data_IF_860838216378
#
_entry.id   IF_860838216378
#
_cell.length_a   1.000
_cell.length_b   1.000
_cell.length_c   1.000
_cell.angle_alpha   90.00
_cell.angle_beta   90.00
_cell.angle_gamma   90.00
#
_symmetry.space_group_name_H-M   'P 1'
#
loop_
_entity.id
_entity.type
_entity.pdbx_description
1 polymer ?
#
# COMPACT_ATOMS: atom_id res chain seq x y z
N UNK A 1 -2.99 -45.10 11.66
CA UNK A 1 -4.06 -43.90 11.23
C UNK A 1 -4.17 -43.04 12.36
N UNK A 2 -3.72 -41.59 12.03
CA UNK A 2 -3.69 -40.61 12.86
C UNK A 2 -3.81 -39.22 11.68
N UNK A 3 -5.09 -38.74 11.37
CA UNK A 3 -5.34 -37.84 10.88
C UNK A 3 -4.60 -36.53 11.63
N UNK A 4 -3.61 -36.03 10.17
CA UNK A 4 -3.46 -34.71 10.10
C UNK A 4 -4.26 -33.80 9.72
N UNK A 5 -5.24 -32.93 10.35
CA UNK A 5 -6.11 -31.72 10.24
C UNK A 5 -5.35 -30.78 9.16
N UNK A 6 -5.69 -30.46 7.98
CA UNK A 6 -5.07 -29.39 7.34
C UNK A 6 -6.04 -27.85 7.83
N UNK A 7 -4.95 -27.39 8.79
CA UNK A 7 -6.04 -25.51 9.14
C UNK A 7 -5.36 -24.94 7.70
N UNK A 8 -6.34 -24.58 7.22
CA UNK A 8 -5.79 -23.23 6.24
C UNK A 8 -6.19 -21.91 6.70
N UNK A 9 -5.14 -21.13 6.91
CA UNK A 9 -5.82 -19.62 8.20
C UNK A 9 -4.95 -18.74 7.29
N UNK A 10 -5.25 -17.94 6.54
CA UNK A 10 -5.77 -16.23 6.30
C UNK A 10 -4.36 -15.83 6.28
N UNK A 11 -3.66 -15.86 4.63
CA UNK A 11 -2.84 -15.42 4.10
C UNK A 11 -3.27 -14.46 2.08
N UNK A 12 -4.60 -14.22 2.52
CA UNK A 12 -4.83 -13.63 1.05
C UNK A 12 -6.24 -13.05 1.32
N UNK A 13 -6.14 -11.85 2.07
CA UNK A 13 -7.22 -10.78 2.27
C UNK A 13 -7.06 -9.41 1.83
N UNK A 14 -5.77 -8.88 1.54
CA UNK A 14 -5.69 -7.68 1.34
C UNK A 14 -5.86 -7.39 0.03
N UNK A 15 -5.94 -8.06 -1.01
CA UNK A 15 -6.20 -7.84 -2.49
C UNK A 15 -7.92 -7.74 -2.54
N UNK A 16 -8.44 -9.02 -1.80
CA UNK A 16 -9.63 -9.58 -2.03
C UNK A 16 -10.48 -8.08 -1.77
N UNK A 17 -10.63 -7.35 -0.90
CA UNK A 17 -10.77 -5.95 -0.73
C UNK A 17 -10.75 -4.75 -2.14
N UNK A 18 -10.14 -4.78 -2.65
CA UNK A 18 -9.41 -4.15 -3.85
C UNK A 18 -9.96 -4.39 -4.94
N UNK A 19 -10.47 -5.60 -5.42
CA UNK A 19 -10.70 -6.16 -6.59
C UNK A 19 -12.09 -6.58 -6.46
N UNK A 20 -13.21 -6.83 -5.20
CA UNK A 20 -14.22 -6.90 -4.80
C UNK A 20 -15.47 -5.68 -4.75
N UNK A 21 -14.17 -4.64 -4.14
CA UNK A 21 -15.17 -3.24 -4.10
C UNK A 21 -14.98 -2.36 -5.36
N UNK A 22 -14.04 -2.83 -6.32
CA UNK A 22 -14.19 -2.38 -7.45
C UNK A 22 -15.10 -2.81 -8.18
N UNK A 23 -16.04 -3.22 -8.08
CA UNK A 23 -17.40 -3.82 -8.82
C UNK A 23 -18.59 -3.50 -8.26
N UNK A 24 -18.52 -3.36 -6.92
CA UNK A 24 -19.79 -3.30 -6.32
C UNK A 24 -19.82 -1.76 -5.42
N UNK A 25 -19.12 -0.76 -6.01
CA UNK A 25 -19.17 0.47 -5.26
C UNK A 25 -19.45 1.35 -6.63
N UNK A 26 -18.49 0.78 -7.63
CA UNK A 26 -18.79 2.08 -9.07
C UNK A 26 -20.01 2.11 -9.43
N UNK A 27 -21.26 1.32 -8.61
CA UNK A 27 -22.97 1.81 -9.58
C UNK A 27 -23.40 3.11 -8.41
N UNK A 28 -23.02 2.84 -7.32
CA UNK A 28 -23.40 3.75 -6.14
C UNK A 28 -22.97 4.67 -5.96
N UNK A 29 -22.06 5.36 -6.63
CA UNK A 29 -21.14 6.65 -6.18
C UNK A 29 -22.30 8.44 -7.02
N UNK A 30 -22.86 7.76 -8.25
CA UNK A 30 -23.20 8.58 -9.04
C UNK A 30 -24.40 8.87 -9.22
N UNK A 31 -25.11 9.32 -8.28
CA UNK A 31 -26.21 10.71 -8.02
C UNK A 31 -26.14 11.26 -6.56
N UNK A 32 -26.40 12.75 -7.18
CA UNK A 32 -26.69 13.95 -6.38
C UNK A 32 -25.42 14.71 -5.44
N UNK A 33 -25.25 15.62 -5.68
CA UNK A 33 -25.17 17.18 -4.92
C UNK A 33 -24.46 17.32 -3.53
N UNK A 34 -23.96 18.20 -3.52
CA UNK A 34 -22.95 18.90 -2.47
C UNK A 34 -23.05 18.17 -0.90
N UNK A 35 -23.90 17.38 -0.56
CA UNK A 35 -23.53 16.44 0.67
C UNK A 35 -22.90 15.38 0.18
N UNK A 36 -22.49 15.50 -1.25
CA UNK A 36 -21.35 14.21 -1.71
C UNK A 36 -20.26 14.45 -1.01
N UNK A 37 -19.44 15.90 -1.06
CA UNK A 37 -18.03 15.63 -0.66
C UNK A 37 -18.14 15.49 0.70
N UNK A 38 -19.16 16.02 1.91
CA UNK A 38 -18.72 14.90 2.87
C UNK A 38 -19.12 13.47 2.67
N UNK A 39 -19.80 13.12 2.19
CA UNK A 39 -19.88 11.92 1.88
C UNK A 39 -18.98 11.16 1.42
N UNK A 40 -18.30 11.45 0.60
CA UNK A 40 -16.76 10.86 -0.25
C UNK A 40 -15.88 11.12 0.63
N UNK A 41 -15.62 12.60 1.35
CA UNK A 41 -14.97 12.69 2.25
C UNK A 41 -14.66 11.70 3.66
N UNK A 42 -16.39 11.28 4.47
CA UNK A 42 -16.26 10.31 4.94
C UNK A 42 -16.19 8.58 4.71
N UNK A 43 -16.60 8.33 3.11
CA UNK A 43 -16.26 7.36 2.94
C UNK A 43 -14.89 6.76 2.21
N UNK A 44 -14.27 7.85 1.85
CA UNK A 44 -12.53 7.91 2.05
C UNK A 44 -11.85 7.76 3.26
N UNK A 45 -12.61 8.37 4.38
CA UNK A 45 -12.00 8.53 5.72
C UNK A 45 -12.20 6.77 6.46
N UNK A 46 -13.37 6.24 6.03
CA UNK A 46 -14.01 5.14 6.31
C UNK A 46 -13.30 4.15 5.29
N UNK A 47 -12.88 3.45 4.55
CA UNK A 47 -12.07 3.25 3.72
C UNK A 47 -10.70 3.67 3.74
N UNK A 48 -10.23 4.70 4.36
CA UNK A 48 -8.66 4.68 4.59
C UNK A 48 -8.48 4.13 6.10
N UNK A 49 -9.68 4.34 7.26
CA UNK A 49 -9.36 3.76 8.16
C UNK A 49 -9.68 2.57 8.30
N UNK A 50 -10.46 1.71 7.38
CA UNK A 50 -10.51 0.45 7.32
C UNK A 50 -9.25 -0.37 6.47
N UNK A 51 -8.58 0.35 5.56
CA UNK A 51 -7.32 0.08 4.60
C UNK A 51 -6.34 -0.06 6.26
N UNK A 52 -5.90 0.96 7.05
CA UNK A 52 -5.14 1.74 8.11
C UNK A 52 -5.40 0.60 9.03
N UNK A 53 -7.09 0.43 9.73
CA UNK A 53 -6.95 -0.88 10.61
C UNK A 53 -6.79 -2.09 9.94
N UNK A 54 -6.87 -2.79 8.60
CA UNK A 54 -6.18 -3.88 7.71
C UNK A 54 -5.01 -3.90 8.20
N UNK A 55 -3.99 -2.84 7.64
CA UNK A 55 -2.35 -2.86 8.02
C UNK A 55 -2.23 -2.65 9.50
N UNK A 56 -2.87 -1.90 10.19
CA UNK A 56 -2.58 -2.19 11.80
C UNK A 56 -2.81 -3.73 12.62
N UNK A 57 -4.05 -4.38 11.35
CA UNK A 57 -4.59 -5.62 12.53
C UNK A 57 -3.33 -6.79 11.61
N UNK A 58 -2.83 -6.36 10.47
CA UNK A 58 -1.45 -7.18 9.73
C UNK A 58 -0.34 -7.24 10.82
N UNK A 59 0.01 -5.63 11.29
CA UNK A 59 1.33 -5.11 11.83
C UNK A 59 1.02 -5.52 13.44
N UNK A 60 -0.12 -5.80 14.24
CA UNK A 60 -0.43 -6.06 15.27
C UNK A 60 -0.35 -8.12 15.87
N UNK A 61 -1.08 -8.82 14.58
CA UNK A 61 -0.94 -9.62 14.43
C UNK A 61 0.15 -11.01 13.87
N UNK A 62 1.33 -10.33 13.34
CA UNK A 62 1.79 -10.74 12.77
C UNK A 62 3.12 -11.43 13.61
N UNK A 63 2.75 -12.75 14.37
CA UNK A 63 3.68 -13.30 15.13
C UNK A 63 4.62 -13.84 13.73
N UNK A 64 5.54 -13.62 14.16
CA UNK A 64 7.28 -13.41 13.27
C UNK A 64 7.63 -14.73 13.14
N UNK A 65 6.79 -15.60 11.94
CA UNK A 65 7.53 -16.83 11.41
C UNK A 65 8.91 -16.55 11.53
N UNK A 66 9.65 -17.64 12.49
CA UNK A 66 10.79 -17.84 12.29
C UNK A 66 11.31 -19.32 11.70
N UNK A 67 11.92 -19.21 10.61
CA UNK A 67 12.71 -20.34 9.92
C UNK A 67 14.23 -20.36 10.65
N UNK A 68 14.07 -21.49 11.33
CA UNK A 68 15.83 -20.95 12.25
C UNK A 68 16.76 -21.35 10.91
N UNK A 69 16.76 -21.69 9.76
CA UNK A 69 17.99 -21.39 9.08
C UNK A 69 17.75 -20.01 7.90
N UNK A 70 16.68 -19.11 8.63
CA UNK A 70 16.48 -17.92 7.93
C UNK A 70 17.80 -16.99 7.94
N UNK A 71 18.16 -15.90 6.96
CA UNK A 71 19.35 -15.32 6.49
C UNK A 71 19.85 -14.31 8.18
N UNK A 72 18.78 -13.68 8.53
CA UNK A 72 18.07 -12.86 10.08
C UNK A 72 19.08 -13.71 11.34
N UNK A 73 18.99 -15.16 11.34
CA UNK A 73 19.51 -15.90 12.17
C UNK A 73 21.13 -15.66 12.39
N UNK A 74 21.78 -15.08 11.31
CA UNK A 74 23.22 -14.77 11.64
C UNK A 74 23.53 -13.70 12.74
N UNK A 75 22.50 -12.75 12.65
CA UNK A 75 22.85 -11.32 13.07
C UNK A 75 22.49 -11.69 14.51
N UNK A 76 24.47 -10.74 14.86
CA UNK A 76 23.90 -10.66 16.62
C UNK A 76 23.31 -10.02 17.11
N UNK A 77 23.07 -8.84 16.52
CA UNK A 77 21.84 -7.73 17.33
C UNK A 77 20.68 -7.55 16.60
N UNK A 78 20.06 -8.21 18.02
CA UNK A 78 18.54 -8.26 18.03
C UNK A 78 17.68 -7.28 17.31
N UNK A 79 18.22 -6.28 17.10
CA UNK A 79 17.53 -4.85 16.56
C UNK A 79 17.50 -5.11 15.37
N UNK A 80 18.93 -5.21 14.38
CA UNK A 80 18.86 -5.91 13.06
C UNK A 80 17.99 -7.04 12.75
N UNK A 81 18.07 -7.94 13.74
CA UNK A 81 17.33 -9.04 13.41
C UNK A 81 16.11 -9.25 13.33
N UNK A 82 15.12 -8.10 13.54
CA UNK A 82 13.91 -7.79 13.89
C UNK A 82 13.38 -7.44 12.76
N UNK A 83 14.55 -6.43 12.60
CA UNK A 83 14.61 -5.38 11.33
C UNK A 83 14.54 -5.78 10.06
N UNK A 84 14.98 -6.75 9.64
CA UNK A 84 15.49 -7.45 8.64
C UNK A 84 14.45 -8.80 8.31
N UNK A 85 13.77 -9.54 9.45
CA UNK A 85 12.85 -10.03 9.12
C UNK A 85 11.31 -8.69 8.89
N UNK A 86 11.19 -7.87 9.07
CA UNK A 86 10.16 -7.25 9.15
C UNK A 86 10.43 -6.68 7.48
N UNK A 87 11.91 -6.56 7.14
CA UNK A 87 11.54 -6.31 5.76
C UNK A 87 11.39 -7.40 4.69
N UNK A 88 11.66 -8.49 5.20
CA UNK A 88 11.78 -9.35 4.65
C UNK A 88 10.43 -10.25 4.11
N UNK A 89 9.27 -9.71 5.26
CA UNK A 89 8.12 -10.18 5.37
C UNK A 89 7.28 -9.48 4.70
N UNK A 90 7.70 -7.97 4.63
CA UNK A 90 7.10 -7.08 3.69
C UNK A 90 7.79 -7.40 2.41
N UNK A 91 8.92 -7.50 1.80
CA UNK A 91 9.31 -7.73 0.62
C UNK A 91 8.65 -9.25 -0.15
N UNK A 92 8.79 -10.05 0.71
CA UNK A 92 7.55 -11.48 0.27
C UNK A 92 6.06 -11.35 -0.23
N UNK A 93 5.75 -10.52 0.30
CA UNK A 93 4.12 -9.84 -0.25
C UNK A 93 4.45 -9.03 -0.74
N UNK A 94 5.07 -7.92 -1.30
CA UNK A 94 4.89 -7.66 -2.50
C UNK A 94 5.67 -8.06 -3.69
N UNK A 95 6.55 -9.47 -3.53
CA UNK A 95 6.83 -9.77 -4.73
C UNK A 95 5.90 -10.94 -5.21
N UNK A 96 4.57 -11.41 -4.26
CA UNK A 96 3.86 -12.06 -4.39
C UNK A 96 2.74 -11.40 -5.44
N UNK A 97 2.53 -10.36 -4.68
CA UNK A 97 1.62 -9.23 -5.51
C UNK A 97 2.22 -9.16 -7.16
N UNK A 98 3.72 -8.91 -7.01
CA UNK A 98 4.19 -8.37 -8.56
C UNK A 98 3.70 -9.76 -9.63
N UNK A 99 3.91 -10.88 -8.80
CA UNK A 99 3.93 -12.34 -9.79
C UNK A 99 2.20 -12.03 -10.31
N UNK A 100 1.21 -12.03 -9.06
CA UNK A 100 -0.06 -11.89 -9.36
C UNK A 100 -0.86 -10.73 -10.19
N UNK A 101 -0.31 -9.53 -10.49
CA UNK A 101 -0.26 -8.22 -11.51
C UNK A 101 0.45 -8.65 -12.57
N UNK A 102 1.31 -9.45 -12.74
CA UNK A 102 2.20 -9.88 -13.85
C UNK A 102 1.27 -10.74 -14.77
N UNK A 103 0.61 -11.48 -14.10
CA UNK A 103 -0.06 -12.67 -14.54
C UNK A 103 -1.54 -11.99 -15.42
N UNK A 104 -2.01 -11.40 -14.44
CA UNK A 104 -3.25 -10.67 -15.00
C UNK A 104 -3.31 -9.80 -16.19
N UNK A 105 -2.23 -9.23 -16.37
CA UNK A 105 -1.75 -8.17 -17.43
C UNK A 105 -1.54 -8.96 -18.92
N UNK A 106 -1.12 -10.11 -18.66
CA UNK A 106 -1.24 -11.20 -20.09
C UNK A 106 -2.57 -11.69 -20.46
N UNK A 107 -3.68 -11.68 -19.49
CA UNK A 107 -5.04 -12.16 -19.99
C UNK A 107 -5.66 -10.92 -20.05
N UNK A 108 -5.61 -10.07 -19.63
CA UNK A 108 -6.57 -8.73 -19.67
C UNK A 108 -6.61 -7.92 -21.17
N UNK A 109 -7.93 -8.20 -21.51
CA UNK A 109 -8.56 -7.61 -22.93
C UNK A 109 -8.57 -6.27 -23.01
N UNK A 110 -9.51 -5.77 -22.06
CA UNK A 110 -9.80 -4.18 -21.87
C UNK A 110 -8.63 -3.58 -21.69
N UNK A 111 -8.07 -2.33 -22.80
CA UNK A 111 -7.18 -1.62 -22.53
C UNK A 111 -6.44 -0.69 -21.36
N UNK A 112 -7.94 -0.02 -20.81
CA UNK A 112 -8.05 0.76 -19.62
C UNK A 112 -7.58 -0.01 -18.12
N UNK A 113 -8.14 -1.21 -18.62
CA UNK A 113 -7.83 -2.42 -17.02
C UNK A 113 -5.82 -3.01 -17.43
N UNK A 114 -5.47 -2.85 -18.61
CA UNK A 114 -4.46 -3.24 -18.92
C UNK A 114 -3.17 -2.38 -18.54
N UNK A 115 -3.69 -1.12 -19.10
CA UNK A 115 -2.73 -0.14 -18.48
C UNK A 115 -2.87 0.31 -16.73
N UNK A 116 -3.75 0.32 -16.61
CA UNK A 116 -3.85 -0.06 -14.57
C UNK A 116 -2.93 -0.67 -14.46
N UNK A 117 -3.15 -2.29 -14.32
CA UNK A 117 -2.48 -3.00 -14.02
C UNK A 117 -0.90 -3.17 -14.32
N UNK A 118 -0.50 -2.66 -15.67
CA UNK A 118 1.10 -1.80 -16.08
C UNK A 118 1.23 -1.08 -14.96
N UNK A 119 0.68 -0.08 -14.41
CA UNK A 119 0.83 0.84 -13.54
C UNK A 119 0.82 0.64 -11.82
N UNK A 120 -0.04 -0.30 -12.06
CA UNK A 120 0.49 -1.14 -10.47
C UNK A 120 1.59 -2.17 -10.26
N UNK A 121 1.76 -2.94 -11.91
CA UNK A 121 2.85 -3.65 -11.92
C UNK A 121 4.40 -2.88 -11.37
N UNK A 122 4.34 -1.69 -12.35
CA UNK A 122 5.41 -0.63 -12.31
C UNK A 122 5.96 -0.37 -10.86
N UNK A 123 4.69 0.52 -10.29
CA UNK A 123 5.05 0.96 -8.66
C UNK A 123 5.27 -0.28 -7.79
N UNK A 124 4.23 -1.77 -8.06
CA UNK A 124 5.14 -2.80 -6.81
C UNK A 124 6.15 -3.28 -7.41
N UNK A 125 6.81 -3.46 -8.49
CA UNK A 125 8.19 -3.45 -9.16
C UNK A 125 9.63 -2.65 -8.14
N UNK A 126 8.97 -1.07 -8.07
CA UNK A 126 9.84 -0.09 -7.87
C UNK A 126 10.03 -0.48 -6.00
N UNK A 127 8.79 -0.86 -5.31
CA UNK A 127 8.83 -1.31 -4.10
C UNK A 127 9.69 -2.53 -4.03
N UNK A 128 9.76 -3.77 -4.91
CA UNK A 128 10.02 -5.32 -4.29
C UNK A 128 11.74 -4.55 -4.68
N UNK A 129 12.15 -3.59 -5.82
CA UNK A 129 13.85 -3.28 -6.09
C UNK A 129 14.01 -2.49 -4.62
N UNK A 130 13.33 -2.06 -4.38
CA UNK A 130 13.59 -0.65 -2.81
C UNK A 130 13.78 -1.92 -1.74
N UNK A 131 12.55 -2.53 -1.05
CA UNK A 131 13.43 -3.53 -0.04
C UNK A 131 14.58 -4.44 -0.24
N UNK A 132 14.60 -4.69 -1.67
CA UNK A 132 15.85 -5.70 -1.91
C UNK A 132 16.83 -5.16 -1.68
N UNK A 133 17.01 -3.68 -2.11
CA UNK A 133 18.33 -2.93 -1.82
C UNK A 133 18.12 -3.11 0.19
N UNK A 134 17.02 -2.96 0.83
CA UNK A 134 17.53 -2.53 2.37
C UNK A 134 17.65 -3.69 2.93
N UNK A 135 17.42 -5.48 2.54
CA UNK A 135 17.84 -6.69 2.71
C UNK A 135 19.11 -6.85 2.39
N UNK A 136 19.56 -6.36 0.86
CA UNK A 136 20.82 -6.41 0.51
C UNK A 136 22.15 -5.33 1.62
N UNK A 137 21.68 -4.57 2.00
CA UNK A 137 22.37 -3.28 3.05
C UNK A 137 22.43 -3.84 4.12
N UNK A 138 21.59 -4.56 4.65
CA UNK A 138 21.93 -5.89 5.93
C UNK A 138 22.44 -6.90 6.18
N UNK A 139 22.25 -7.24 5.03
CA UNK A 139 23.03 -9.10 4.59
C UNK A 139 24.94 -8.22 5.06
N UNK A 140 25.04 -7.56 3.89
CA UNK A 140 26.58 -6.96 3.96
C UNK A 140 26.97 -6.26 5.35
N UNK A 141 26.42 -5.61 5.52
CA UNK A 141 26.73 -5.30 7.20
C UNK A 141 25.38 -5.04 7.68
N UNK A 142 24.86 -5.93 9.03
CA UNK A 142 23.77 -5.53 9.64
C UNK A 142 24.19 -4.74 10.70
N UNK A 143 25.32 -4.16 11.30
CA UNK A 143 25.67 -2.92 11.97
C UNK A 143 25.34 -1.65 11.43
N UNK A 144 25.02 -1.74 10.28
CA UNK A 144 24.00 -0.37 9.54
C UNK A 144 22.62 -0.10 9.86
N UNK A 145 21.87 -1.02 10.54
CA UNK A 145 20.63 -1.01 10.14
C UNK A 145 19.99 0.09 11.38
N UNK A 146 20.84 1.15 11.74
CA UNK A 146 20.03 2.40 12.07
C UNK A 146 20.34 3.38 10.52
N UNK A 147 20.93 3.43 9.97
CA UNK A 147 21.14 3.79 8.72
C UNK A 147 20.09 3.28 7.65
N UNK A 148 20.16 1.91 7.88
CA UNK A 148 18.65 1.53 6.58
C UNK A 148 17.45 1.95 7.66
N UNK A 149 17.45 2.21 8.53
CA UNK A 149 15.90 2.25 9.20
C UNK A 149 15.57 3.69 8.67
N UNK A 150 16.20 4.70 9.17
CA UNK A 150 16.31 5.69 8.41
C UNK A 150 16.23 6.10 7.19
N UNK A 151 16.43 5.11 5.95
CA UNK A 151 16.08 5.17 4.84
C UNK A 151 14.69 4.68 4.17
N UNK A 152 14.61 3.25 5.23
CA UNK A 152 12.97 2.25 5.15
C UNK A 152 11.89 3.21 6.10
N UNK A 153 12.22 4.02 7.29
CA UNK A 153 11.38 5.34 7.53
C UNK A 153 10.88 6.32 6.57
N UNK A 154 11.84 6.19 6.15
CA UNK A 154 11.28 7.54 4.75
C UNK A 154 10.60 7.13 3.84
N UNK A 155 11.06 6.06 3.62
CA UNK A 155 10.30 5.18 2.32
C UNK A 155 8.71 5.17 2.74
N UNK A 156 8.94 4.59 3.44
CA UNK A 156 7.51 3.96 4.12
C UNK A 156 6.08 4.83 4.56
N UNK A 157 6.97 6.33 4.96
CA UNK A 157 6.27 7.46 5.01
C UNK A 157 5.52 8.12 3.85
N UNK A 158 6.48 8.01 3.16
CA UNK A 158 5.86 8.47 1.45
C UNK A 158 5.09 7.32 1.49
N UNK A 159 5.29 6.44 0.96
CA UNK A 159 4.38 4.81 0.48
C UNK A 159 3.03 5.18 0.78
N UNK A 160 3.44 4.94 2.23
CA UNK A 160 2.04 4.73 2.85
C UNK A 160 0.86 5.98 3.09
N UNK A 161 1.56 7.26 3.09
CA UNK A 161 0.53 8.63 2.96
C UNK A 161 -0.27 8.79 1.55
N UNK A 162 0.76 8.45 0.58
CA UNK A 162 0.39 8.46 -0.84
C UNK A 162 -0.74 7.06 -0.86
N UNK A 163 -0.45 6.46 -0.51
CA UNK A 163 -1.95 4.80 -1.08
C UNK A 163 -2.68 5.26 -0.49
N UNK A 164 -2.68 5.62 1.31
CA UNK A 164 -3.74 6.42 1.82
C UNK A 164 -4.86 7.35 1.34
N UNK A 165 -4.15 8.52 0.41
CA UNK A 165 -4.53 9.70 -0.13
C UNK A 165 -4.97 9.40 -1.97
N UNK A 166 -4.38 8.51 -1.98
CA UNK A 166 -4.19 7.60 -3.94
C UNK A 166 -5.84 8.34 -4.66
N UNK A 167 -6.90 8.25 -4.02
CA UNK A 167 -8.35 8.73 -4.33
C UNK A 167 -8.56 9.88 -4.36
N UNK A 168 -7.22 11.20 -3.72
CA UNK A 168 -7.45 12.47 -4.00
C UNK A 168 -6.47 13.36 -4.56
N UNK A 169 -5.23 12.16 -5.01
CA UNK A 169 -4.00 12.81 -5.54
C UNK A 169 -4.94 13.30 -6.72
N UNK A 170 -4.30 14.46 -7.42
CA UNK A 170 -4.65 15.87 -8.71
C UNK A 170 -4.35 14.68 -9.40
N UNK A 171 -3.12 13.64 -10.05
CA UNK A 171 -2.51 13.34 -10.93
C UNK A 171 -3.24 12.00 -11.01
N UNK A 172 -3.61 10.95 -10.27
CA UNK A 172 -4.47 10.00 -10.27
C UNK A 172 -5.81 10.19 -10.76
N UNK A 173 -6.64 11.18 -10.48
CA UNK A 173 -7.97 11.71 -10.43
C UNK A 173 -7.54 11.91 -12.05
N UNK A 174 -6.87 13.31 -12.79
CA UNK A 174 -6.56 13.50 -13.77
C UNK A 174 -6.39 11.89 -14.98
N UNK A 175 -5.52 11.30 -14.35
CA UNK A 175 -5.50 9.76 -15.14
C UNK A 175 -6.75 9.28 -15.23
N UNK A 176 -7.77 8.89 -14.33
CA UNK A 176 -8.59 8.56 -14.27
C UNK A 176 -9.95 9.45 -15.28
N UNK A 177 -9.74 10.53 -15.40
CA UNK A 177 -10.80 11.38 -15.76
C UNK A 177 -10.77 11.35 -16.81
N UNK A 178 -9.09 12.04 -17.86
CA UNK A 178 -8.74 12.17 -18.92
C UNK A 178 -7.76 11.31 -19.95
N UNK A 179 -7.89 10.31 -19.17
CA UNK A 179 -6.77 9.10 -20.49
C UNK A 179 -7.86 8.14 -20.75
N UNK A 180 -8.65 7.73 -20.46
CA UNK A 180 -9.72 6.32 -20.60
C UNK A 180 -11.35 7.05 -20.94
N UNK A 181 -11.73 6.00 -22.04
CA UNK A 181 -13.27 6.85 -22.37
C UNK A 181 -14.23 7.13 -21.79
N UNK A 182 -14.28 5.66 -20.69
CA UNK A 182 -15.16 5.86 -19.28
C UNK A 182 -15.33 7.31 -18.42
N UNK A 183 -13.76 7.06 -18.54
CA UNK A 183 -13.39 8.50 -17.74
C UNK A 183 -13.42 9.80 -17.90
N UNK A 184 -13.33 9.69 -19.49
CA UNK A 184 -13.88 11.38 -20.29
C UNK A 184 -15.26 11.18 -20.39
N UNK A 185 -16.09 10.12 -19.97
CA UNK A 185 -17.55 10.29 -20.55
C UNK A 185 -18.43 10.44 -18.66
N UNK A 186 -17.90 10.04 -17.82
CA UNK A 186 -17.99 10.31 -15.97
C UNK A 186 -17.62 11.91 -16.46
N UNK A 187 -16.60 12.23 -16.68
CA UNK A 187 -16.20 13.91 -16.18
C UNK A 187 -16.77 14.85 -17.45
N UNK A 188 -17.29 14.57 -18.72
CA UNK A 188 -18.35 15.04 -19.00
C UNK A 188 -19.76 15.17 -17.95
N UNK A 189 -19.82 14.18 -18.31
CA UNK A 189 -21.72 14.29 -17.38
C UNK A 189 -21.40 14.81 -16.05
N UNK A 190 -20.26 14.85 -15.14
CA UNK A 190 -19.96 15.77 -14.26
C UNK A 190 -19.53 17.17 -14.50
N UNK A 191 -19.51 17.54 -15.26
CA UNK A 191 -18.12 19.16 -15.62
C UNK A 191 -17.31 19.02 -15.00
N UNK A 192 -16.98 17.80 -15.05
CA UNK A 192 -15.19 18.03 -14.14
C UNK A 192 -14.23 18.45 -14.81
N UNK A 193 -13.45 19.35 -14.63
CA UNK A 193 -12.23 20.10 -15.34
C UNK A 193 -11.15 19.26 -15.09
N UNK A 194 -9.73 19.83 -15.83
CA UNK A 194 -8.78 19.58 -15.63
C UNK A 194 -8.59 20.66 -14.55
N UNK A 195 -8.75 21.84 -14.26
CA UNK A 195 -8.57 23.58 -13.86
C UNK A 195 -9.08 22.75 -12.62
N UNK A 196 -10.52 22.08 -12.22
CA UNK A 196 -11.03 21.85 -11.07
C UNK A 196 -10.03 20.83 -10.25
N UNK A 197 -9.76 19.94 -10.81
CA UNK A 197 -8.96 19.29 -10.24
C UNK A 197 -7.55 19.59 -9.87
N UNK A 198 -7.18 20.46 -10.91
CA UNK A 198 -5.58 21.41 -10.31
C UNK A 198 -6.05 22.02 -8.58
N UNK A 199 -6.79 22.71 -8.89
CA UNK A 199 -7.30 23.42 -7.93
C UNK A 199 -7.42 22.62 -6.48
N UNK A 200 -7.85 21.21 -6.54
CA UNK A 200 -7.24 20.65 -5.02
C UNK A 200 -6.02 20.60 -4.47
N UNK A 201 -4.76 20.45 -5.07
CA UNK A 201 -3.77 20.44 -5.51
C UNK A 201 -2.63 20.89 -3.98
N UNK A 202 -3.34 22.17 -3.67
CA UNK A 202 -2.54 22.55 -2.79
C UNK A 202 -2.87 21.69 -1.24
N UNK A 203 -4.40 21.43 -1.29
CA UNK A 203 -5.30 20.55 -0.72
C UNK A 203 -4.97 19.38 -0.45
N UNK A 204 -4.85 18.74 -1.32
CA UNK A 204 -3.74 17.49 -1.19
C UNK A 204 -2.86 17.70 -0.35
N UNK A 205 -1.85 18.16 -1.00
CA UNK A 205 -0.39 18.50 -0.60
C UNK A 205 -0.48 18.50 0.98
N UNK A 206 -1.11 19.75 1.65
CA UNK A 206 -1.37 19.67 3.43
C UNK A 206 -2.01 18.27 3.40
N UNK A 207 -2.90 17.69 3.39
CA UNK A 207 -3.37 16.80 3.48
C UNK A 207 -2.19 15.28 3.49
N UNK A 208 -1.29 15.48 2.43
CA UNK A 208 -0.40 14.53 2.28
C UNK A 208 0.93 14.99 3.47
N UNK A 209 1.07 15.99 3.48
CA UNK A 209 2.05 16.62 4.77
C UNK A 209 1.77 16.14 6.02
N UNK A 210 -0.02 16.46 6.18
CA UNK A 210 -0.47 16.00 7.78
C UNK A 210 -0.37 14.24 7.85
N UNK A 211 -0.71 13.50 6.76
CA UNK A 211 -0.30 11.97 6.87
C UNK A 211 0.47 11.52 6.81
N UNK A 212 1.67 12.61 6.75
CA UNK A 212 3.35 11.62 6.91
C UNK A 212 3.47 11.61 8.13
N UNK A 213 3.18 12.51 8.81
CA UNK A 213 3.35 13.10 10.49
C UNK A 213 2.47 11.72 10.79
N UNK A 214 1.45 11.44 10.81
CA UNK A 214 0.41 10.25 11.48
C UNK A 214 0.97 8.58 10.95
N UNK A 215 2.09 8.96 9.75
CA UNK A 215 2.02 7.55 9.58
C UNK A 215 3.54 7.31 10.04
N UNK A 216 4.19 8.36 10.43
CA UNK A 216 5.64 8.76 10.73
C UNK A 216 5.49 8.26 11.92
N UNK A 217 4.66 8.57 12.90
CA UNK A 217 4.40 8.49 14.57
C UNK A 217 3.84 6.51 14.64
N UNK A 218 2.98 6.37 13.78
CA UNK A 218 2.53 5.20 13.91
C UNK A 218 3.57 3.79 13.47
N UNK A 219 4.86 4.08 12.83
CA UNK A 219 5.59 3.26 12.83
C UNK A 219 6.83 3.33 13.59
N UNK A 220 6.85 4.70 14.50
CA UNK A 220 8.17 4.48 15.48
C UNK A 220 7.15 3.72 16.44
N UNK A 221 6.31 4.29 17.15
CA UNK A 221 5.30 3.10 17.97
C UNK A 221 5.36 1.77 17.50
N UNK A 222 5.12 1.52 16.36
CA UNK A 222 5.29 -0.11 15.98
C UNK A 222 7.03 -0.16 16.41
N UNK A 223 7.62 0.17 15.85
CA UNK A 223 9.34 -0.64 15.91
C UNK A 223 9.91 -0.04 17.14
N UNK A 224 9.10 0.81 18.15
CA UNK A 224 9.42 0.41 19.82
C UNK A 224 8.55 -0.63 20.44
N UNK A 225 7.44 -1.06 19.90
CA UNK A 225 6.82 -2.21 20.00
C UNK A 225 7.51 -3.44 20.11
N UNK A 226 8.05 -3.30 18.55
CA UNK A 226 8.80 -4.64 18.15
C UNK A 226 10.52 -4.57 18.32
N UNK A 227 11.19 -3.80 19.60
CA UNK A 227 12.27 -3.80 19.76
C UNK A 227 13.34 -3.50 18.85
N UNK A 228 13.11 -2.69 17.92
CA UNK A 228 13.64 -1.90 16.56
C UNK A 228 14.75 -0.64 16.93
N UNK A 229 13.57 0.18 17.78
CA UNK A 229 14.08 1.12 18.45
C UNK A 229 13.51 1.24 19.60
N UNK A 230 14.23 2.69 20.75
CA UNK A 230 13.78 2.49 21.85
C UNK A 230 13.01 3.82 21.92
#
# INVERSE_FOLDING_TARGET
MRKKIFTPIILGIFLLSVFLGGKFIYSKAYNLNQNVKEKIALAAETENTNAQIASQNQENNAELYTDPNAPENKFSDTKAKNFYRLIRQTYSAFVDDLYYVSDNIKYEKDPNMKLYLINVYSETKSCVETYKKFLQELEDNPHNWKNVWQKYREFEIERRAKVSLSKLDPDEKKRFFFTTPEGKELAKQNNITEEQIEKERDEYQKLLEEKKKEVAEQLDEWAKRNGIIE
#
